data_IF_692244104153
#
_entry.id   IF_692244104153
#
_cell.length_a   1.000
_cell.length_b   1.000
_cell.length_c   1.000
_cell.angle_alpha   90.00
_cell.angle_beta   90.00
_cell.angle_gamma   90.00
#
_symmetry.space_group_name_H-M   'P 1'
#
loop_
_entity.id
_entity.type
_entity.pdbx_description
1 polymer ?
#
# COMPACT_ATOMS: atom_id res chain seq x y z
N UNK A 1 18.58 -9.85 46.79
CA UNK A 1 18.44 -8.93 47.97
C UNK A 1 17.45 -10.04 48.97
N UNK A 2 18.12 -9.05 50.14
CA UNK A 2 17.58 -9.70 51.44
C UNK A 2 16.51 -8.99 52.01
N UNK A 3 15.78 -8.21 52.34
CA UNK A 3 14.97 -7.29 53.28
C UNK A 3 14.47 -7.89 54.81
N UNK A 4 14.94 -6.59 55.54
CA UNK A 4 15.06 -6.84 56.82
C UNK A 4 14.18 -5.47 57.54
N UNK A 5 13.37 -5.89 58.16
CA UNK A 5 12.64 -4.56 58.76
C UNK A 5 13.69 -4.05 59.88
N UNK A 6 13.43 -2.82 59.88
CA UNK A 6 14.33 -1.02 60.38
C UNK A 6 14.60 -2.02 61.87
N UNK A 7 13.52 -2.54 62.49
CA UNK A 7 13.62 -2.49 64.29
C UNK A 7 14.79 -3.97 64.32
N UNK A 8 14.83 -4.75 63.13
CA UNK A 8 15.76 -6.03 63.05
C UNK A 8 17.43 -5.80 62.24
N UNK A 9 17.52 -4.92 62.40
CA UNK A 9 18.99 -4.79 61.37
C UNK A 9 20.02 -5.15 62.40
N UNK A 10 20.35 -5.04 63.36
CA UNK A 10 20.90 -5.84 64.14
C UNK A 10 22.03 -7.15 64.19
N UNK A 11 20.50 -7.77 63.64
CA UNK A 11 20.36 -9.38 63.52
C UNK A 11 21.30 -9.25 61.86
N UNK A 12 21.52 -8.15 60.66
CA UNK A 12 22.27 -8.48 59.88
C UNK A 12 24.18 -8.21 60.15
N UNK A 13 24.64 -9.17 59.17
CA UNK A 13 26.02 -9.06 59.43
C UNK A 13 26.85 -8.29 59.13
N UNK A 14 27.82 -7.30 60.19
CA UNK A 14 28.57 -6.28 59.76
C UNK A 14 29.55 -6.28 58.06
N UNK A 15 29.91 -7.25 57.46
CA UNK A 15 30.14 -7.26 56.36
C UNK A 15 29.09 -7.45 55.10
N UNK A 16 27.65 -6.78 55.50
CA UNK A 16 26.88 -7.28 54.37
C UNK A 16 26.45 -5.79 54.26
N UNK A 17 26.46 -5.37 52.34
CA UNK A 17 26.34 -3.35 52.18
C UNK A 17 24.69 -3.26 51.91
N UNK A 18 24.30 -2.13 52.34
CA UNK A 18 22.87 -1.87 52.36
C UNK A 18 22.53 -1.34 51.01
N UNK A 19 21.91 -2.06 50.28
CA UNK A 19 21.80 -1.64 48.63
C UNK A 19 20.54 -0.72 48.32
N UNK A 20 19.51 -0.32 49.47
CA UNK A 20 18.39 0.28 49.63
C UNK A 20 17.51 0.13 50.86
N UNK A 21 17.03 1.38 51.00
CA UNK A 21 15.86 1.10 52.10
C UNK A 21 14.97 2.25 52.29
N UNK A 22 13.94 2.07 52.71
CA UNK A 22 12.74 2.47 53.17
C UNK A 22 12.30 3.08 54.61
N UNK A 23 11.14 3.40 54.42
CA UNK A 23 10.68 3.70 55.98
C UNK A 23 10.24 2.84 56.74
N UNK A 24 10.04 1.69 56.38
CA UNK A 24 9.63 -0.16 56.93
C UNK A 24 10.74 -0.61 56.95
N UNK A 25 11.50 -0.96 55.77
CA UNK A 25 12.80 -2.34 55.27
C UNK A 25 13.73 -1.05 54.74
N UNK A 26 15.04 -2.34 55.81
CA UNK A 26 16.32 -1.96 54.72
C UNK A 26 16.13 -3.28 54.06
N UNK A 27 17.26 -2.97 52.85
CA UNK A 27 17.67 -3.91 52.03
C UNK A 27 19.05 -4.48 51.88
N UNK A 28 19.39 -5.88 52.07
CA UNK A 28 21.04 -6.02 51.63
C UNK A 28 21.50 -7.21 50.86
N UNK A 29 22.91 -6.87 50.95
CA UNK A 29 23.49 -8.23 49.82
C UNK A 29 24.96 -8.61 50.55
N UNK A 30 25.03 -9.61 50.59
CA UNK A 30 26.09 -10.06 51.19
C UNK A 30 27.36 -9.98 50.20
N UNK A 31 28.32 -9.96 50.72
CA UNK A 31 30.07 -9.56 49.85
C UNK A 31 29.47 -10.83 48.96
N UNK A 32 29.40 -12.08 48.91
CA UNK A 32 29.12 -12.90 47.79
C UNK A 32 28.33 -12.55 47.05
N UNK A 33 27.19 -12.31 47.43
CA UNK A 33 26.14 -11.79 46.10
C UNK A 33 26.52 -10.55 45.25
N UNK A 34 27.20 -9.45 46.44
CA UNK A 34 27.69 -8.34 45.21
C UNK A 34 29.17 -8.81 44.09
N UNK A 35 30.26 -9.65 44.88
CA UNK A 35 30.67 -10.04 43.85
C UNK A 35 30.27 -11.03 42.27
N UNK A 36 29.29 -11.89 42.97
CA UNK A 36 28.68 -12.62 41.60
C UNK A 36 27.30 -11.97 41.18
N UNK A 37 26.99 -11.04 41.52
CA UNK A 37 25.84 -10.12 40.96
C UNK A 37 26.92 -9.13 40.12
N UNK A 38 27.77 -8.71 40.56
CA UNK A 38 28.83 -8.12 39.82
C UNK A 38 28.85 -8.60 37.99
N UNK A 39 29.89 -9.35 38.63
CA UNK A 39 29.75 -10.82 37.17
C UNK A 39 29.10 -11.20 36.63
N UNK A 40 27.54 -11.77 37.12
CA UNK A 40 26.75 -11.75 36.44
C UNK A 40 26.16 -10.43 35.18
N UNK A 41 26.18 -9.29 36.02
CA UNK A 41 25.72 -8.30 35.20
C UNK A 41 26.56 -8.43 34.01
N UNK A 42 28.15 -8.40 33.92
CA UNK A 42 28.39 -8.27 33.01
C UNK A 42 28.53 -9.58 31.98
N UNK A 43 28.34 -10.48 32.22
CA UNK A 43 27.32 -11.68 31.45
C UNK A 43 26.67 -10.88 30.80
N UNK A 44 25.64 -10.68 31.16
CA UNK A 44 24.37 -10.39 30.85
C UNK A 44 24.84 -8.99 29.66
N UNK A 45 25.36 -7.99 29.99
CA UNK A 45 26.07 -7.51 29.04
C UNK A 45 26.63 -7.79 28.14
N UNK A 46 27.61 -9.04 28.37
CA UNK A 46 28.08 -9.24 27.14
C UNK A 46 27.34 -10.32 26.33
N UNK A 47 26.47 -10.85 26.86
CA UNK A 47 25.68 -11.87 25.90
C UNK A 47 24.79 -10.63 25.00
N UNK A 48 24.46 -9.48 25.30
CA UNK A 48 23.65 -8.84 24.75
C UNK A 48 24.36 -8.38 23.28
N UNK A 49 25.64 -8.21 23.70
CA UNK A 49 26.42 -7.65 22.79
C UNK A 49 27.08 -9.03 21.75
N UNK A 50 27.14 -10.26 22.09
CA UNK A 50 27.45 -11.40 21.19
C UNK A 50 25.91 -11.66 20.25
N UNK A 51 24.58 -11.48 20.57
CA UNK A 51 23.52 -11.76 20.25
C UNK A 51 23.14 -10.51 19.10
N UNK A 52 23.85 -9.38 19.70
CA UNK A 52 23.47 -8.00 18.83
C UNK A 52 24.15 -8.41 17.20
N UNK A 53 25.77 -9.31 17.47
CA UNK A 53 27.03 -9.78 16.33
C UNK A 53 26.08 -10.31 16.17
N UNK A 54 25.25 -11.42 16.42
CA UNK A 54 25.01 -12.87 15.36
C UNK A 54 23.41 -12.49 14.50
N UNK A 55 22.59 -11.61 15.60
CA UNK A 55 21.47 -11.00 14.89
C UNK A 55 21.67 -10.02 13.52
N UNK A 56 22.92 -9.35 13.37
CA UNK A 56 23.34 -8.89 12.11
C UNK A 56 23.80 -9.68 11.25
N UNK A 57 24.82 -10.76 11.41
CA UNK A 57 24.92 -11.80 10.75
C UNK A 57 23.98 -12.59 10.47
N UNK A 58 23.13 -13.01 11.17
CA UNK A 58 21.60 -13.19 10.29
C UNK A 58 21.10 -12.87 9.43
N UNK A 59 20.87 -11.39 9.70
CA UNK A 59 19.97 -10.65 8.87
C UNK A 59 21.07 -10.90 7.20
N UNK A 60 22.53 -10.92 7.21
CA UNK A 60 23.13 -10.82 6.03
C UNK A 60 22.54 -11.77 5.31
N UNK A 61 23.15 -13.15 5.94
CA UNK A 61 22.26 -14.50 5.59
C UNK A 61 21.57 -13.84 5.00
N UNK A 62 20.05 -13.58 5.27
CA UNK A 62 18.83 -13.26 5.27
C UNK A 62 18.54 -12.56 4.12
N UNK A 63 19.62 -11.66 3.80
CA UNK A 63 19.49 -10.84 2.90
C UNK A 63 20.06 -11.20 1.45
N UNK A 64 21.13 -12.56 1.15
CA UNK A 64 21.64 -12.80 0.43
C UNK A 64 20.04 -13.79 -0.81
N UNK A 65 19.09 -13.53 0.07
CA UNK A 65 17.61 -14.03 -0.60
C UNK A 65 16.56 -12.80 -1.01
N UNK A 66 17.32 -11.66 -0.78
CA UNK A 66 16.10 -11.19 -0.70
C UNK A 66 15.51 -9.89 -2.02
N UNK A 67 16.17 -10.66 -3.32
CA UNK A 67 15.98 -10.57 -4.28
C UNK A 67 14.73 -11.32 -5.17
N UNK A 68 14.92 -12.80 -4.71
CA UNK A 68 13.74 -13.98 -4.69
C UNK A 68 12.36 -13.25 -4.02
N UNK A 69 12.70 -12.77 -2.98
CA UNK A 69 11.52 -12.70 -2.04
C UNK A 69 10.63 -11.37 -2.43
N UNK A 70 11.25 -10.32 -2.64
CA UNK A 70 11.18 -9.00 -3.66
C UNK A 70 10.40 -9.19 -4.88
N UNK A 71 10.81 -10.43 -5.72
CA UNK A 71 10.69 -11.08 -6.98
C UNK A 71 9.24 -11.24 -6.90
N UNK A 72 8.80 -12.30 -5.34
CA UNK A 72 7.75 -12.97 -5.46
C UNK A 72 6.34 -12.07 -4.99
N UNK A 73 6.95 -10.88 -4.09
CA UNK A 73 5.70 -9.71 -3.55
C UNK A 73 5.54 -9.32 -5.09
N UNK A 74 6.56 -8.84 -6.33
CA UNK A 74 6.26 -8.33 -7.43
C UNK A 74 5.33 -9.17 -7.96
N UNK A 75 4.75 -10.47 -7.91
CA UNK A 75 4.50 -11.09 -8.70
C UNK A 75 2.56 -11.27 -7.63
N UNK A 76 2.87 -11.27 -6.47
CA UNK A 76 1.81 -10.83 -5.71
C UNK A 76 1.02 -9.90 -6.45
N UNK A 77 1.40 -8.49 -6.14
CA UNK A 77 1.20 -7.44 -6.68
C UNK A 77 0.47 -7.16 -8.15
N UNK A 78 1.24 -7.72 -8.77
CA UNK A 78 0.65 -7.94 -10.04
C UNK A 78 -0.52 -9.01 -9.90
N UNK A 79 -0.81 -9.49 -9.22
CA UNK A 79 -2.07 -10.30 -9.44
C UNK A 79 -2.41 -9.79 -8.77
N UNK A 80 -2.95 -9.09 -7.39
CA UNK A 80 -3.69 -8.26 -6.79
C UNK A 80 -4.01 -7.05 -7.52
N UNK A 81 -3.23 -6.17 -8.89
CA UNK A 81 -3.69 -5.39 -9.94
C UNK A 81 -5.13 -6.33 -10.41
N UNK A 82 -4.80 -7.54 -11.33
CA UNK A 82 -5.44 -8.31 -11.97
C UNK A 82 -6.53 -8.34 -11.44
N UNK A 83 -6.72 -8.82 -10.17
CA UNK A 83 -7.75 -9.21 -9.05
C UNK A 83 -8.70 -7.73 -9.17
N UNK A 84 -8.29 -6.60 -9.03
CA UNK A 84 -8.74 -5.31 -9.05
C UNK A 84 -9.53 -4.78 -10.27
N UNK A 85 -8.48 -4.78 -11.55
CA UNK A 85 -9.28 -5.20 -12.64
C UNK A 85 -10.28 -6.14 -12.70
N UNK A 86 -9.99 -7.21 -12.80
CA UNK A 86 -11.66 -7.83 -13.00
C UNK A 86 -12.43 -7.75 -11.61
N UNK A 87 -12.72 -7.03 -10.48
CA UNK A 87 -13.62 -6.48 -10.17
C UNK A 87 -14.82 -5.65 -10.84
N UNK A 88 -13.47 -4.49 -11.26
CA UNK A 88 -14.08 -3.10 -11.73
C UNK A 88 -14.84 -3.91 -12.67
N UNK A 89 -14.42 -4.89 -13.73
CA UNK A 89 -15.29 -5.02 -15.15
C UNK A 89 -16.16 -5.81 -14.99
N UNK A 90 -16.40 -6.46 -13.81
CA UNK A 90 -18.04 -7.48 -13.23
C UNK A 90 -19.29 -6.25 -12.30
N UNK A 91 -18.68 -4.77 -12.60
CA UNK A 91 -19.90 -4.31 -11.77
C UNK A 91 -20.72 -3.84 -13.12
N UNK A 92 -21.49 -4.78 -13.80
CA UNK A 92 -22.04 -4.34 -15.01
C UNK A 92 -21.96 -3.51 -16.73
N UNK A 93 -22.51 -3.63 -17.14
CA UNK A 93 -21.84 -2.63 -18.67
C UNK A 93 -20.27 -2.14 -18.90
N UNK A 94 -19.13 -3.23 -18.60
CA UNK A 94 -18.41 -2.99 -18.75
C UNK A 94 -18.24 -3.89 -19.77
N UNK A 95 -16.98 -3.42 -21.20
CA UNK A 95 -16.55 -4.01 -22.30
C UNK A 95 -15.39 -4.21 -22.14
N UNK A 96 -14.48 -5.22 -23.20
CA UNK A 96 -13.36 -5.55 -23.08
C UNK A 96 -12.95 -4.30 -24.51
N UNK A 97 -12.12 -3.67 -24.33
CA UNK A 97 -11.71 -2.92 -25.61
C UNK A 97 -10.65 -3.67 -26.42
N UNK A 98 -11.17 -3.26 -27.83
CA UNK A 98 -9.91 -3.56 -28.54
C UNK A 98 -8.96 -2.57 -28.99
N UNK A 99 -8.11 -3.30 -28.60
CA UNK A 99 -6.47 -1.90 -28.58
C UNK A 99 -6.05 -2.31 -29.81
N UNK A 100 -5.61 -1.47 -30.60
CA UNK A 100 -4.57 -1.39 -31.90
C UNK A 100 -3.77 -0.40 -31.58
N UNK A 101 -2.26 -1.20 -32.18
CA UNK A 101 -1.15 -0.67 -32.33
C UNK A 101 -1.11 0.16 -33.22
N UNK A 102 -1.68 0.13 -34.39
CA UNK A 102 -1.44 0.52 -35.83
C UNK A 102 -2.08 1.62 -36.62
N UNK A 103 -3.36 1.66 -35.90
CA UNK A 103 -4.80 2.34 -36.37
C UNK A 103 -5.10 3.36 -35.03
N UNK A 104 -4.92 4.62 -35.91
CA UNK A 104 -5.36 6.17 -34.41
C UNK A 104 -6.81 6.08 -34.62
N UNK A 105 -7.34 5.53 -33.83
CA UNK A 105 -8.90 5.73 -33.74
C UNK A 105 -9.66 5.42 -32.46
N UNK A 106 -10.53 6.20 -31.70
CA UNK A 106 -11.07 6.46 -30.63
C UNK A 106 -12.65 5.81 -31.02
N UNK A 107 -13.25 4.53 -30.92
CA UNK A 107 -14.11 4.32 -31.33
C UNK A 107 -15.40 4.27 -30.00
N UNK A 108 -15.82 4.62 -29.21
CA UNK A 108 -16.81 4.24 -28.06
C UNK A 108 -18.27 4.06 -28.20
N UNK A 109 -18.58 3.11 -28.19
CA UNK A 109 -20.25 2.68 -28.32
C UNK A 109 -20.99 3.00 -27.16
N UNK A 110 -21.73 3.75 -26.77
CA UNK A 110 -22.83 3.77 -25.58
C UNK A 110 -21.70 4.15 -24.44
N UNK A 111 -20.99 5.17 -24.37
CA UNK A 111 -19.76 4.89 -23.24
C UNK A 111 -20.23 5.80 -21.84
N UNK A 112 -19.69 5.60 -20.87
CA UNK A 112 -20.64 6.25 -19.75
C UNK A 112 -19.00 6.26 -19.02
N UNK A 113 -19.28 7.98 -18.22
CA UNK A 113 -18.12 8.45 -17.54
C UNK A 113 -17.50 7.70 -16.23
N UNK A 114 -16.54 6.68 -16.08
CA UNK A 114 -16.53 5.82 -14.93
C UNK A 114 -16.59 6.07 -13.21
N UNK A 115 -16.26 7.69 -13.32
CA UNK A 115 -17.09 7.70 -12.01
C UNK A 115 -18.08 8.21 -11.73
N UNK A 116 -19.00 9.23 -12.70
CA UNK A 116 -20.47 9.24 -12.92
C UNK A 116 -21.17 8.26 -12.89
N UNK A 117 -20.59 7.16 -13.37
CA UNK A 117 -21.45 5.72 -13.64
C UNK A 117 -21.37 5.15 -12.02
N UNK A 118 -20.46 5.17 -11.17
CA UNK A 118 -20.67 4.79 -9.65
C UNK A 118 -21.29 5.58 -9.06
N UNK A 119 -21.17 6.70 -9.06
CA UNK A 119 -21.89 8.03 -8.08
C UNK A 119 -23.66 8.21 -8.34
N UNK A 120 -24.12 8.06 -9.66
CA UNK A 120 -25.14 8.31 -9.93
C UNK A 120 -25.86 6.70 -10.66
N UNK A 121 -25.33 6.38 -10.85
CA UNK A 121 -25.55 4.72 -11.23
C UNK A 121 -26.87 4.97 -12.48
N UNK A 122 -27.99 4.03 -12.88
CA UNK A 122 -28.70 4.46 -13.19
C UNK A 122 -29.66 5.46 -13.57
N UNK A 123 -29.61 6.52 -13.00
CA UNK A 123 -30.25 7.72 -12.60
C UNK A 123 -30.37 8.44 -13.71
N UNK A 124 -31.16 8.77 -14.60
CA UNK A 124 -31.33 9.90 -15.87
C UNK A 124 -30.67 10.69 -16.09
N UNK A 125 -29.74 10.77 -15.48
CA UNK A 125 -29.59 12.17 -15.81
C UNK A 125 -27.70 12.54 -16.64
N UNK A 126 -27.79 10.94 -17.01
CA UNK A 126 -25.71 10.96 -17.53
C UNK A 126 -26.21 9.92 -18.73
N UNK A 127 -27.02 10.44 -19.59
CA UNK A 127 -27.16 9.26 -20.90
C UNK A 127 -25.67 9.17 -21.67
N UNK A 128 -25.48 7.21 -21.64
CA UNK A 128 -24.21 7.09 -22.31
C UNK A 128 -24.46 7.72 -24.00
N UNK A 129 -22.67 8.28 -24.42
CA UNK A 129 -22.61 8.69 -25.29
C UNK A 129 -21.71 8.00 -26.27
N UNK A 130 -22.06 8.34 -27.51
CA UNK A 130 -20.95 7.27 -28.62
C UNK A 130 -20.11 8.30 -29.42
N UNK A 131 -19.01 8.25 -29.54
CA UNK A 131 -17.90 8.98 -29.78
C UNK A 131 -17.05 7.98 -30.83
N UNK A 132 -16.78 8.47 -32.40
CA UNK A 132 -15.93 8.16 -33.47
C UNK A 132 -15.10 9.39 -33.89
N UNK A 133 -13.87 8.75 -33.37
CA UNK A 133 -12.89 9.54 -34.41
C UNK A 133 -12.15 8.48 -34.45
N UNK A 134 -11.45 9.00 -36.48
CA UNK A 134 -10.53 7.82 -36.93
C UNK A 134 -9.81 8.83 -37.60
N UNK A 135 -8.41 8.12 -37.75
CA UNK A 135 -7.94 8.62 -38.97
C UNK A 135 -8.32 8.88 -40.55
N UNK A 136 -9.06 7.69 -40.87
CA UNK A 136 -10.11 7.64 -42.20
C UNK A 136 -11.13 8.87 -42.18
N UNK A 137 -11.75 9.19 -40.89
CA UNK A 137 -13.02 10.04 -40.96
C UNK A 137 -12.37 11.11 -40.08
N UNK A 138 -13.73 11.56 -39.08
CA UNK A 138 -13.22 12.55 -38.29
C UNK A 138 -12.37 12.66 -37.15
N UNK A 139 -11.81 13.79 -37.54
CA UNK A 139 -10.63 13.65 -36.24
C UNK A 139 -10.82 14.90 -35.34
N UNK A 140 -11.54 15.81 -35.24
CA UNK A 140 -11.72 16.92 -34.35
C UNK A 140 -13.32 16.75 -34.07
N UNK A 141 -13.54 17.02 -33.12
CA UNK A 141 -15.00 17.35 -32.34
C UNK A 141 -15.37 18.49 -31.90
N UNK A 142 -16.14 19.48 -32.92
CA UNK A 142 -16.43 20.66 -32.34
C UNK A 142 -17.58 20.61 -31.17
N UNK A 143 -17.53 20.78 -29.74
CA UNK A 143 -18.76 20.74 -29.14
C UNK A 143 -19.13 21.90 -28.85
N UNK A 144 -20.61 22.26 -29.10
CA UNK A 144 -21.34 23.35 -28.71
C UNK A 144 -22.54 23.19 -27.62
N UNK A 145 -23.01 24.25 -27.27
CA UNK A 145 -23.89 24.41 -26.24
C UNK A 145 -23.74 24.98 -25.05
N UNK A 146 -24.96 25.17 -24.00
CA UNK A 146 -24.31 25.87 -22.28
C UNK A 146 -24.18 24.90 -21.46
N UNK A 147 -23.80 25.87 -20.63
CA UNK A 147 -22.36 24.72 -19.81
C UNK A 147 -23.14 23.88 -19.08
N UNK A 148 -24.36 23.81 -18.49
CA UNK A 148 -24.54 22.77 -18.02
C UNK A 148 -24.73 21.37 -18.33
N UNK A 149 -25.05 21.35 -19.96
CA UNK A 149 -25.30 20.08 -21.04
C UNK A 149 -24.62 18.87 -20.69
N UNK A 150 -23.87 18.66 -19.65
CA UNK A 150 -22.77 17.37 -19.24
C UNK A 150 -21.51 17.43 -20.61
N UNK A 151 -21.20 18.51 -21.48
CA UNK A 151 -20.20 18.48 -22.22
C UNK A 151 -18.92 18.14 -21.81
N UNK A 152 -18.72 19.22 -20.56
CA UNK A 152 -17.40 18.49 -19.71
C UNK A 152 -17.33 17.24 -19.46
N UNK A 153 -18.08 16.43 -18.91
CA UNK A 153 -18.32 15.04 -18.60
C UNK A 153 -17.60 14.26 -19.59
N UNK A 154 -18.70 14.57 -20.75
CA UNK A 154 -18.80 13.58 -22.17
C UNK A 154 -17.14 13.96 -22.78
N UNK A 155 -16.20 14.74 -22.60
CA UNK A 155 -14.92 15.44 -22.81
C UNK A 155 -14.13 14.78 -22.25
N UNK A 156 -14.21 13.83 -20.86
CA UNK A 156 -13.80 13.65 -19.49
C UNK A 156 -13.80 12.05 -19.81
N UNK A 157 -15.05 11.79 -20.00
CA UNK A 157 -15.03 10.35 -20.81
C UNK A 157 -14.48 9.49 -21.54
N UNK A 158 -14.13 10.57 -22.67
CA UNK A 158 -12.92 10.06 -23.79
C UNK A 158 -12.27 10.16 -23.49
N UNK A 159 -11.40 10.64 -22.88
CA UNK A 159 -10.40 10.96 -21.94
C UNK A 159 -9.58 9.42 -21.05
N UNK A 160 -11.28 9.23 -20.22
CA UNK A 160 -11.30 8.72 -19.14
C UNK A 160 -10.62 6.97 -20.02
N UNK A 161 -12.01 6.64 -20.84
CA UNK A 161 -11.93 5.29 -21.55
C UNK A 161 -10.65 4.98 -22.05
N UNK A 162 -10.10 5.64 -22.62
CA UNK A 162 -8.71 5.47 -23.32
C UNK A 162 -7.38 5.44 -22.50
N UNK A 163 -7.54 6.03 -21.54
CA UNK A 163 -6.71 5.81 -19.99
C UNK A 163 -7.16 4.43 -19.80
N UNK A 164 -8.01 3.99 -19.27
CA UNK A 164 -8.64 2.84 -18.98
C UNK A 164 -8.32 1.74 -19.97
N UNK A 165 -8.81 2.31 -21.32
CA UNK A 165 -7.83 0.93 -22.14
C UNK A 165 -6.66 0.36 -22.30
N UNK A 166 -5.89 1.50 -22.29
CA UNK A 166 -4.11 1.03 -22.38
C UNK A 166 -3.32 0.65 -21.49
N UNK A 167 -4.62 0.84 -20.23
CA UNK A 167 -4.13 0.53 -18.57
C UNK A 167 -4.41 -1.02 -18.43
N UNK A 168 -5.12 -1.78 -19.55
CA UNK A 168 -5.22 -3.06 -19.53
C UNK A 168 -6.84 -3.24 -19.05
N UNK A 169 -7.90 -2.37 -18.86
CA UNK A 169 -8.81 -2.55 -18.04
C UNK A 169 -9.86 -2.76 -19.18
N UNK A 170 -11.09 -3.43 -18.60
CA UNK A 170 -12.43 -3.31 -19.33
C UNK A 170 -12.78 -1.93 -19.09
N UNK A 171 -14.04 -1.35 -20.20
CA UNK A 171 -14.08 0.55 -20.07
C UNK A 171 -15.50 0.21 -19.89
N UNK A 172 -16.13 1.18 -19.55
CA UNK A 172 -17.93 1.10 -19.13
C UNK A 172 -18.45 1.79 -20.58
N UNK A 173 -18.33 0.57 -21.68
CA UNK A 173 -19.22 1.31 -22.77
C UNK A 173 -20.08 0.12 -23.32
N UNK A 174 -20.63 -0.25 -24.27
CA UNK A 174 -21.34 -1.55 -24.82
C UNK A 174 -20.08 -2.10 -25.77
N UNK A 175 -19.71 -1.29 -26.39
CA UNK A 175 -18.16 -1.88 -27.72
C UNK A 175 -17.08 -0.36 -27.71
N UNK A 176 -16.30 -0.68 -27.10
CA UNK A 176 -14.89 0.25 -26.91
C UNK A 176 -13.50 -0.19 -28.34
N UNK A 177 -13.06 0.56 -29.52
CA UNK A 177 -12.01 0.23 -29.88
C UNK A 177 -10.60 1.34 -29.87
N UNK A 178 -10.34 1.23 -29.28
CA UNK A 178 -9.08 2.06 -29.04
C UNK A 178 -7.77 2.15 -29.47
N UNK A 179 -7.37 2.99 -30.72
CA UNK A 179 -5.49 2.91 -31.04
C UNK A 179 -4.94 3.57 -30.14
N UNK A 180 -3.56 3.19 -29.78
CA UNK A 180 -3.17 3.37 -29.16
C UNK A 180 -2.55 5.41 -29.34
N UNK A 181 -2.74 5.56 -27.67
CA UNK A 181 -2.41 7.19 -27.79
C UNK A 181 -1.12 7.43 -27.03
N UNK A 182 -0.28 7.97 -27.43
CA UNK A 182 1.30 8.64 -26.43
C UNK A 182 0.94 9.75 -25.55
N UNK A 183 0.17 10.42 -25.76
CA UNK A 183 -0.57 11.08 -24.68
C UNK A 183 -1.78 11.59 -24.61
N UNK A 184 -2.34 12.05 -23.70
CA UNK A 184 -3.99 13.19 -23.31
C UNK A 184 -3.53 14.30 -22.92
N UNK A 185 -3.66 15.49 -23.71
CA UNK A 185 -3.63 16.84 -23.43
C UNK A 185 -4.97 17.43 -23.23
N UNK A 186 -5.32 18.11 -21.98
CA UNK A 186 -6.08 18.55 -21.60
C UNK A 186 -6.37 20.63 -21.42
N UNK A 187 -6.92 21.47 -21.44
CA UNK A 187 -6.62 23.30 -21.05
C UNK A 187 -8.35 22.99 -20.38
#
# INVERSE_FOLDING_TARGET
>A
LIEVKNSDISCVPSNWVMVNSTKAVSRFHSPFIIENYRHLNQLREQLVLDCGAEWLNFLDHFSEHYHPVSKAIGHLATIDCLFSLAQVAKQGDYCRPVVKDDQQEIIIKNGRHPVIDVLLGEQDQYVPNTTNLSRDGERVMIITGPNMGGKSSYIKQVALITVMAQIGSYVPAEESTIGVVDGIFTR
#
